data_IF_255952592443
#
_entry.id   IF_255952592443
#
_cell.length_a   1.000
_cell.length_b   1.000
_cell.length_c   1.000
_cell.angle_alpha   90.00
_cell.angle_beta   90.00
_cell.angle_gamma   90.00
#
_symmetry.space_group_name_H-M   'P 1'
#
loop_
_entity.id
_entity.type
_entity.pdbx_description
1 polymer ?
#
# COMPACT_ATOMS: atom_id res chain seq x y z
N UNK A 1 -10.76 12.97 -8.61
CA UNK A 1 -9.82 13.34 -7.06
C UNK A 1 -9.05 14.25 -6.59
N UNK A 2 -9.45 15.39 -5.73
CA UNK A 2 -8.74 16.33 -5.16
C UNK A 2 -6.98 15.56 -4.88
N UNK A 3 -6.46 16.59 -5.00
CA UNK A 3 -4.91 16.23 -4.57
C UNK A 3 -4.91 15.78 -3.27
N UNK A 4 -5.67 15.94 -1.98
CA UNK A 4 -5.60 15.83 -0.99
C UNK A 4 -5.60 14.28 -0.52
N UNK A 5 -6.92 13.52 -1.03
CA UNK A 5 -7.81 12.37 -1.21
C UNK A 5 -6.09 11.65 -1.89
N UNK A 6 -5.65 11.83 -2.58
CA UNK A 6 -4.54 10.98 -3.40
C UNK A 6 -3.55 11.06 -2.44
N UNK A 7 -3.22 11.99 -1.78
CA UNK A 7 -1.97 12.00 -0.86
C UNK A 7 -2.16 10.99 0.42
N UNK A 8 -3.32 11.10 0.94
CA UNK A 8 -4.17 10.77 2.13
C UNK A 8 -3.98 9.30 1.56
N UNK A 9 -4.46 8.85 0.30
CA UNK A 9 -4.40 7.33 -0.05
C UNK A 9 -3.10 6.36 0.01
N UNK A 10 -2.59 7.20 -0.70
CA UNK A 10 -0.82 6.74 -1.12
C UNK A 10 -0.27 6.92 0.32
N UNK A 11 -0.42 7.60 1.28
CA UNK A 11 0.76 7.68 2.64
C UNK A 11 0.13 6.69 2.95
N UNK A 12 -1.17 6.31 3.30
CA UNK A 12 -1.85 4.98 4.03
C UNK A 12 -1.11 3.94 2.90
N UNK A 13 -1.14 3.44 1.85
CA UNK A 13 -0.54 2.54 1.50
C UNK A 13 1.12 2.43 1.56
N UNK A 14 1.93 3.54 1.60
CA UNK A 14 2.61 3.47 1.96
C UNK A 14 3.21 3.14 3.28
N UNK A 15 2.53 3.36 4.00
CA UNK A 15 2.64 2.72 5.65
C UNK A 15 2.67 1.18 5.90
N UNK A 16 1.77 0.91 5.16
CA UNK A 16 1.73 -0.99 5.48
C UNK A 16 3.41 -1.32 4.39
N UNK A 17 3.96 -0.56 3.67
CA UNK A 17 5.66 -0.86 2.98
C UNK A 17 6.19 -0.38 4.46
N UNK A 18 6.35 0.64 4.83
CA UNK A 18 6.99 1.18 6.00
C UNK A 18 6.90 -0.15 7.09
N UNK A 19 5.95 -0.70 7.85
CA UNK A 19 5.57 -1.48 8.69
C UNK A 19 6.40 -2.89 8.26
N UNK A 20 5.99 -3.27 7.01
CA UNK A 20 6.77 -4.30 6.67
C UNK A 20 8.47 -4.28 6.47
N UNK A 21 9.20 -3.39 5.94
CA UNK A 21 10.64 -2.71 6.56
C UNK A 21 10.95 -2.46 7.30
N UNK A 22 9.69 -1.88 8.50
CA UNK A 22 10.50 -2.17 9.89
C UNK A 22 10.60 -3.75 10.30
N UNK A 23 9.57 -4.24 10.43
CA UNK A 23 9.87 -5.44 10.66
C UNK A 23 11.17 -6.19 10.30
N UNK A 24 11.53 -5.76 8.88
CA UNK A 24 12.87 -7.01 8.18
C UNK A 24 13.90 -5.84 9.31
N UNK A 25 13.78 -4.58 9.07
CA UNK A 25 15.10 -3.88 9.57
C UNK A 25 15.38 -4.58 11.16
N UNK A 26 13.94 -4.80 11.61
CA UNK A 26 14.55 -5.30 13.09
C UNK A 26 15.11 -6.70 12.96
N UNK A 27 14.83 -7.28 12.20
CA UNK A 27 15.61 -8.66 12.15
C UNK A 27 16.71 -9.23 11.62
N UNK A 28 17.10 -7.70 11.00
CA UNK A 28 18.44 -7.38 10.35
C UNK A 28 19.81 -7.40 11.62
N UNK A 29 21.16 -8.39 11.37
CA UNK A 29 21.51 -7.72 12.52
C UNK A 29 22.66 -6.88 11.94
N UNK A 30 23.04 -6.62 10.64
CA UNK A 30 23.44 -5.64 10.05
C UNK A 30 23.09 -5.10 8.13
N UNK A 31 22.72 -3.85 8.82
CA UNK A 31 21.92 -3.46 7.12
C UNK A 31 22.87 -3.37 5.98
N UNK A 32 23.06 -4.22 4.89
CA UNK A 32 24.02 -4.21 4.12
C UNK A 32 23.58 -3.49 2.90
N UNK A 33 24.28 -2.41 2.26
CA UNK A 33 23.32 -1.32 1.00
C UNK A 33 22.71 -2.29 0.03
N UNK A 34 23.52 -3.75 -0.50
CA UNK A 34 22.96 -4.96 -1.82
C UNK A 34 21.59 -4.99 -0.78
N UNK A 35 21.15 -5.35 0.24
CA UNK A 35 20.50 -5.94 0.54
C UNK A 35 18.49 -4.71 0.39
N UNK A 36 19.80 -3.57 0.86
CA UNK A 36 18.30 -2.73 0.77
C UNK A 36 18.40 -1.97 -0.31
N UNK A 37 19.38 -2.40 -1.87
CA UNK A 37 19.00 -2.19 -2.95
C UNK A 37 18.03 -3.07 -3.35
N UNK A 38 17.99 -4.33 -3.07
CA UNK A 38 17.31 -5.58 -3.66
C UNK A 38 16.02 -5.13 -2.81
N UNK A 39 15.80 -5.06 -1.89
CA UNK A 39 14.49 -4.96 -1.64
C UNK A 39 13.64 -3.29 -2.01
N UNK A 40 14.25 -2.67 -2.09
CA UNK A 40 13.74 -1.01 -2.83
C UNK A 40 13.73 -1.60 -4.40
N UNK A 41 14.20 -2.60 -4.72
CA UNK A 41 14.03 -2.70 -6.22
C UNK A 41 13.13 -3.97 -6.95
N UNK A 42 12.73 -4.58 -5.68
CA UNK A 42 11.61 -5.36 -5.82
C UNK A 42 10.40 -4.92 -5.60
N UNK A 43 10.33 -4.07 -4.16
CA UNK A 43 9.44 -3.35 -4.13
C UNK A 43 9.05 -2.36 -5.37
N UNK A 44 9.75 -1.58 -5.75
CA UNK A 44 9.68 -0.25 -6.97
C UNK A 44 9.16 -1.52 -8.53
N UNK A 45 9.98 -2.21 -8.88
CA UNK A 45 9.60 -3.25 -9.98
C UNK A 45 8.00 -3.90 -10.12
N UNK A 46 8.00 -4.53 -8.48
CA UNK A 46 6.74 -4.79 -8.78
C UNK A 46 5.21 -3.88 -8.34
N UNK A 47 5.61 -2.62 -7.64
CA UNK A 47 4.56 -1.64 -7.11
C UNK A 47 4.80 -0.92 -8.86
N UNK A 48 5.08 -0.60 -9.84
CA UNK A 48 5.16 -0.58 -11.15
C UNK A 48 4.04 -1.35 -11.78
N UNK A 49 4.34 -2.71 -11.83
CA UNK A 49 3.95 -3.25 -12.80
C UNK A 49 2.45 -3.70 -12.21
N UNK A 50 2.31 -3.90 -10.77
CA UNK A 50 0.85 -3.66 -10.63
C UNK A 50 0.39 -3.04 -10.24
N UNK A 51 0.55 -1.72 -10.45
CA UNK A 51 -0.08 -0.39 -10.78
C UNK A 51 0.07 -0.21 -12.51
N UNK A 52 0.50 -0.64 -13.14
CA UNK A 52 0.39 -0.50 -14.38
C UNK A 52 -1.03 -1.90 -15.06
N UNK A 53 -0.80 -2.97 -14.43
CA UNK A 53 -1.68 -4.18 -14.63
C UNK A 53 -2.82 -3.28 -14.36
N UNK A 54 -3.30 -2.89 -13.24
CA UNK A 54 -4.61 -2.65 -12.32
C UNK A 54 -5.09 -1.63 -12.99
N UNK A 55 -4.14 -0.31 -13.98
CA UNK A 55 -4.96 0.55 -14.93
C UNK A 55 -5.74 -0.35 -16.25
N UNK A 56 -4.29 -1.14 -17.00
CA UNK A 56 -4.81 -1.59 -17.61
C UNK A 56 -6.17 -2.55 -17.79
N UNK A 57 -6.35 -2.66 -16.54
CA UNK A 57 -7.45 -3.92 -16.00
C UNK A 57 -8.54 -3.16 -15.73
N UNK A 58 -8.69 -1.77 -15.33
CA UNK A 58 -9.68 -1.02 -15.20
C UNK A 58 -9.92 -0.57 -16.55
N UNK A 59 -9.13 0.02 -17.53
CA UNK A 59 -9.56 -0.07 -18.96
C UNK A 59 -10.24 -0.63 -19.83
N UNK A 60 -9.91 -1.77 -19.50
CA UNK A 60 -10.86 -2.95 -19.99
C UNK A 60 -12.01 -3.30 -19.83
N UNK A 61 -11.99 -2.70 -18.17
CA UNK A 61 -13.41 -3.48 -17.88
C UNK A 61 -14.47 -1.81 -18.07
N UNK A 62 -14.06 -0.47 -18.06
CA UNK A 62 -14.74 0.53 -18.43
C UNK A 62 -15.61 0.17 -19.95
N UNK A 63 -14.24 -0.60 -20.80
CA UNK A 63 -14.61 -0.79 -22.10
C UNK A 63 -15.91 -1.99 -22.33
N UNK A 64 -15.94 -2.60 -21.40
CA UNK A 64 -17.13 -3.81 -20.86
C UNK A 64 -17.97 -3.53 -20.17
N UNK A 65 -18.49 -2.30 -19.67
CA UNK A 65 -19.37 -1.92 -18.94
C UNK A 65 -20.20 -0.72 -19.79
N UNK A 66 -21.39 -0.73 -19.19
CA UNK A 66 -22.45 0.24 -19.86
C UNK A 66 -22.74 1.45 -19.45
N UNK A 67 -22.31 2.72 -20.47
CA UNK A 67 -21.54 3.87 -19.80
C UNK A 67 -22.97 4.69 -18.82
N UNK A 68 -23.77 4.31 -18.15
CA UNK A 68 -24.67 4.42 -17.02
C UNK A 68 -23.78 4.30 -15.47
N UNK A 69 -23.32 2.94 -15.62
CA UNK A 69 -22.88 2.73 -14.13
C UNK A 69 -21.33 2.69 -14.00
N UNK A 70 -20.88 2.56 -14.58
CA UNK A 70 -19.57 2.75 -14.89
C UNK A 70 -18.41 3.61 -13.84
N UNK A 71 -19.24 4.91 -13.24
CA UNK A 71 -18.32 5.86 -12.75
C UNK A 71 -18.91 5.19 -11.02
N UNK A 72 -20.08 5.01 -10.77
CA UNK A 72 -21.18 4.56 -9.74
C UNK A 72 -20.41 2.94 -9.23
N UNK A 73 -20.20 2.45 -10.09
CA UNK A 73 -19.50 0.87 -9.97
C UNK A 73 -18.14 0.99 -9.80
N UNK A 74 -17.09 1.72 -10.49
CA UNK A 74 -15.38 2.08 -10.10
C UNK A 74 -15.75 2.38 -8.70
N UNK A 75 -16.29 3.33 -8.44
CA UNK A 75 -16.39 4.23 -6.87
C UNK A 75 -16.45 3.18 -5.45
N UNK A 76 -17.33 2.51 -5.73
CA UNK A 76 -17.83 1.45 -5.11
C UNK A 76 -16.81 0.21 -4.87
N UNK A 77 -16.21 -0.08 -6.02
CA UNK A 77 -14.87 -0.53 -5.93
C UNK A 77 -13.93 -0.66 -5.17
N UNK A 78 -13.82 0.66 -5.50
CA UNK A 78 -12.37 1.57 -4.88
C UNK A 78 -12.70 1.49 -3.64
N UNK A 79 -13.66 1.91 -3.05
CA UNK A 79 -14.17 2.30 -1.69
C UNK A 79 -14.08 0.56 -1.12
N UNK A 80 -14.70 -0.21 -1.11
CA UNK A 80 -14.49 -1.22 -0.77
C UNK A 80 -13.47 -2.01 -0.69
N UNK A 81 -11.92 -1.76 -1.81
CA UNK A 81 -10.95 -1.85 -1.84
C UNK A 81 -10.26 -1.45 -0.59
N UNK A 82 -10.18 -0.32 -0.30
CA UNK A 82 -9.52 0.95 0.38
C UNK A 82 -10.30 0.26 1.82
N UNK A 83 -11.49 -0.03 2.18
CA UNK A 83 -11.98 -0.40 3.12
C UNK A 83 -11.30 -1.65 3.87
N UNK A 84 -11.47 -2.57 2.64
CA UNK A 84 -10.91 -3.91 2.92
C UNK A 84 -9.74 -3.86 3.57
N UNK A 85 -8.34 -3.31 2.67
CA UNK A 85 -6.96 -2.94 2.87
C UNK A 85 -7.02 -2.42 4.06
N UNK A 86 -7.65 -1.06 4.28
CA UNK A 86 -7.29 -1.20 5.76
C UNK A 86 -7.73 -1.56 7.11
N UNK A 87 -9.31 -2.54 7.38
CA UNK A 87 -9.77 -3.28 7.87
C UNK A 87 -8.12 -4.39 7.97
N UNK A 88 -7.61 -4.84 6.92
CA UNK A 88 -6.63 -5.75 7.21
C UNK A 88 -5.26 -5.05 7.92
N UNK A 89 -5.34 -3.66 8.10
CA UNK A 89 -4.34 -3.02 8.70
C UNK A 89 -4.08 -3.64 10.30
N UNK A 90 -5.59 -3.20 10.41
CA UNK A 90 -6.10 -3.53 11.91
C UNK A 90 -6.14 -4.82 12.47
N UNK A 91 -6.13 -5.84 11.71
CA UNK A 91 -6.25 -7.27 11.68
C UNK A 91 -4.73 -7.33 12.14
N UNK A 92 -3.94 -7.01 11.14
CA UNK A 92 -1.93 -7.29 11.07
C UNK A 92 -1.76 -6.75 12.76
N UNK A 93 -2.16 -4.71 12.85
CA UNK A 93 -2.12 -4.37 14.35
C UNK A 93 -2.40 -5.08 15.58
N UNK A 94 -3.97 -5.79 15.40
CA UNK A 94 -4.20 -6.68 16.49
C UNK A 94 -3.45 -8.04 16.74
N UNK A 95 -2.90 -8.48 15.60
CA UNK A 95 -2.53 -9.79 15.73
C UNK A 95 -1.29 -10.29 16.54
N UNK A 96 -0.74 -8.77 16.94
CA UNK A 96 1.06 -9.07 17.52
C UNK A 96 1.26 -10.15 17.70
N UNK A 97 1.94 -10.07 16.15
CA UNK A 97 2.84 -11.49 16.43
C UNK A 97 4.18 -11.22 16.97
N UNK A 98 4.29 -11.48 18.27
CA UNK A 98 5.31 -11.49 18.97
C UNK A 98 6.26 -12.09 18.10
N UNK A 99 7.06 -11.98 16.89
CA UNK A 99 8.11 -12.30 16.46
C UNK A 99 8.89 -12.48 17.22
N UNK A 100 9.21 -13.74 17.48
CA UNK A 100 10.18 -13.99 18.49
C UNK A 100 11.58 -13.89 18.43
N UNK A 101 12.44 -12.61 18.29
CA UNK A 101 13.29 -12.06 18.47
C UNK A 101 14.58 -13.24 18.24
N UNK A 102 14.23 -14.26 16.74
CA UNK A 102 15.75 -15.05 16.52
C UNK A 102 16.02 -13.89 15.71
N UNK A 103 17.38 -13.35 16.22
CA UNK A 103 18.68 -13.08 15.23
C UNK A 103 18.82 -14.13 14.39
N UNK A 104 18.30 -14.32 13.18
CA UNK A 104 18.83 -14.55 12.06
C UNK A 104 20.01 -14.19 11.16
N UNK A 105 21.62 -14.32 11.32
CA UNK A 105 22.57 -13.61 10.25
C UNK A 105 21.67 -13.46 9.10
N UNK A 106 20.91 -13.88 8.02
CA UNK A 106 20.26 -13.65 6.71
C UNK A 106 18.62 -13.40 7.19
N UNK A 107 18.09 -12.36 6.72
CA UNK A 107 16.83 -12.44 6.76
C UNK A 107 16.53 -13.19 5.45
N UNK A 108 15.30 -13.87 5.16
CA UNK A 108 15.26 -14.65 4.60
C UNK A 108 14.48 -13.58 3.37
N UNK A 109 14.78 -13.97 2.68
CA UNK A 109 14.75 -13.36 1.07
C UNK A 109 13.52 -13.81 0.62
N UNK A 110 13.20 -15.29 0.85
CA UNK A 110 11.98 -15.76 0.51
C UNK A 110 10.35 -15.63 1.34
N UNK A 111 10.65 -15.52 2.56
CA UNK A 111 9.59 -14.90 3.56
C UNK A 111 9.27 -13.54 3.06
N UNK A 112 10.06 -12.60 2.93
CA UNK A 112 9.86 -11.03 2.32
C UNK A 112 9.08 -11.10 1.25
N UNK A 113 9.65 -12.26 0.08
CA UNK A 113 8.92 -12.09 -1.51
C UNK A 113 7.71 -13.29 -0.96
N UNK A 114 7.03 -13.83 0.19
CA UNK A 114 5.72 -14.37 0.78
C UNK A 114 4.87 -13.36 1.19
N UNK A 115 5.82 -12.71 2.00
CA UNK A 115 5.32 -11.02 2.06
C UNK A 115 4.35 -10.49 1.23
N UNK A 116 5.27 -9.59 0.60
CA UNK A 116 5.31 -8.79 -0.25
C UNK A 116 4.33 -9.26 -1.67
N UNK A 117 4.32 -10.62 -1.82
CA UNK A 117 2.95 -10.85 -2.86
C UNK A 117 2.01 -11.28 -2.60
N UNK A 118 1.58 -11.23 -0.99
CA UNK A 118 0.51 -11.02 -0.52
C UNK A 118 0.02 -9.35 -0.28
N UNK A 119 0.94 -8.42 -0.56
CA UNK A 119 1.18 -7.13 -0.52
C UNK A 119 0.93 -6.58 -1.70
N UNK A 120 1.29 -6.84 -3.12
CA UNK A 120 1.56 -7.13 -4.26
C UNK A 120 -0.29 -6.86 -5.03
N UNK A 121 -0.85 -8.14 -4.50
CA UNK A 121 -2.60 -8.40 -4.86
C UNK A 121 -3.47 -6.98 -4.36
N UNK A 122 -2.89 -6.44 -3.82
CA UNK A 122 -3.44 -5.49 -3.02
C UNK A 122 -3.36 -4.42 -3.80
N UNK A 123 -1.69 -3.61 -3.53
CA UNK A 123 -0.99 -2.79 -4.76
C UNK A 123 -1.89 -2.76 -6.05
N UNK A 124 -2.29 -4.20 -6.73
CA UNK A 124 -2.94 -4.04 -8.40
C UNK A 124 -4.51 -3.69 -7.85
N UNK A 125 -4.93 -4.03 -6.66
CA UNK A 125 -6.75 -3.50 -6.38
C UNK A 125 -6.21 -2.30 -6.36
N UNK A 126 -5.73 -1.71 -5.60
CA UNK A 126 -5.49 -0.70 -5.46
C UNK A 126 -5.24 0.39 -6.91
N UNK A 127 -4.45 -0.07 -7.64
CA UNK A 127 -4.05 0.56 -9.62
C UNK A 127 -5.59 0.18 -9.88
N UNK A 128 -6.35 -0.74 -9.85
CA UNK A 128 -7.63 -0.42 -10.71
C UNK A 128 -8.51 0.28 -10.20
N UNK A 129 -8.34 0.77 -8.69
CA UNK A 129 -9.34 1.66 -7.97
C UNK A 129 -8.78 3.05 -8.60
N UNK A 130 -7.38 3.28 -8.47
CA UNK A 130 -7.32 4.64 -9.06
C UNK A 130 -7.10 4.86 -10.66
N UNK A 131 -7.01 3.49 -11.41
CA UNK A 131 -7.62 3.27 -12.72
C UNK A 131 -9.04 3.66 -12.94
N UNK A 132 -9.97 3.61 -12.31
CA UNK A 132 -11.73 4.60 -12.20
C UNK A 132 -11.56 5.59 -11.75
N UNK A 133 -10.32 6.07 -10.94
CA UNK A 133 -10.62 7.74 -10.21
C UNK A 133 -9.72 8.66 -11.47
N UNK A 134 -9.80 8.25 -12.55
CA UNK A 134 -9.20 8.95 -13.21
C UNK A 134 -7.91 9.94 -13.23
N UNK A 135 -7.15 9.07 -12.11
CA UNK A 135 -5.89 10.11 -11.50
C UNK A 135 -4.99 9.85 -12.78
N UNK A 136 -3.41 11.09 -12.69
CA UNK A 136 -2.94 11.09 -13.79
C UNK A 136 -1.79 9.61 -13.39
N UNK A 137 -1.41 8.99 -13.97
CA UNK A 137 -1.11 7.57 -13.97
C UNK A 137 0.44 8.39 -14.25
N UNK A 138 1.27 8.91 -14.71
CA UNK A 138 2.58 9.66 -14.41
C UNK A 138 2.84 10.36 -13.10
N UNK A 139 1.89 11.00 -12.28
CA UNK A 139 2.45 11.52 -11.29
C UNK A 139 1.89 10.64 -10.23
N UNK A 140 1.03 9.49 -10.14
CA UNK A 140 0.77 8.66 -8.86
C UNK A 140 1.75 7.49 -9.23
N UNK A 141 2.26 7.18 -10.48
CA UNK A 141 3.72 6.09 -10.73
C UNK A 141 4.94 7.10 -9.66
N UNK A 142 5.39 8.11 -10.27
CA UNK A 142 6.44 9.04 -9.95
C UNK A 142 6.10 9.13 -7.96
N UNK A 143 5.22 9.75 -7.75
CA UNK A 143 4.53 9.68 -6.50
C UNK A 143 4.84 8.88 -5.89
N UNK A 144 4.32 7.42 -5.62
CA UNK A 144 4.16 6.01 -5.20
C UNK A 144 5.86 5.50 -5.29
N UNK A 145 6.40 5.94 -6.25
CA UNK A 145 7.73 5.24 -6.43
C UNK A 145 9.21 6.05 -5.30
N UNK A 146 8.87 7.50 -5.48
CA UNK A 146 9.75 7.90 -4.61
C UNK A 146 9.53 7.91 -3.37
N UNK A 147 7.97 7.78 -2.52
CA UNK A 147 7.40 7.58 -1.39
C UNK A 147 7.81 5.89 -0.97
N UNK A 148 7.68 5.65 -1.55
CA UNK A 148 8.31 3.85 -1.61
C UNK A 148 10.05 3.55 -1.97
N UNK A 149 10.87 4.15 -2.26
CA UNK A 149 12.07 4.22 -1.69
C UNK A 149 12.42 5.27 -0.56
N UNK A 150 11.51 5.99 -0.43
CA UNK A 150 12.00 7.12 1.20
C UNK A 150 11.65 6.01 2.04
N UNK A 151 9.77 5.54 2.29
CA UNK A 151 9.90 4.70 3.18
C UNK A 151 10.43 3.28 3.27
N UNK A 152 11.09 2.59 2.41
CA UNK A 152 11.95 1.43 2.59
C UNK A 152 13.30 2.13 3.18
N UNK A 153 13.73 2.63 2.72
CA UNK A 153 14.79 3.35 3.71
C UNK A 153 14.59 3.71 4.86
N UNK A 154 13.57 4.94 5.55
CA UNK A 154 12.95 4.82 6.87
C UNK A 154 12.98 3.62 7.39
N UNK A 155 11.90 2.93 7.27
CA UNK A 155 11.64 1.46 8.10
C UNK A 155 12.56 0.57 8.24
N UNK A 156 13.79 0.39 7.15
CA UNK A 156 14.86 -0.30 7.10
C UNK A 156 15.52 0.11 8.73
N UNK A 157 15.76 1.37 8.83
CA UNK A 157 16.65 2.12 9.43
C UNK A 157 15.70 2.25 11.14
N UNK A 158 14.55 2.68 11.02
CA UNK A 158 13.63 2.74 12.26
C UNK A 158 13.75 1.27 12.87
N UNK A 159 13.60 0.51 12.09
CA UNK A 159 13.32 -1.08 12.29
C UNK A 159 14.81 -1.54 12.92
N UNK A 160 16.18 -1.21 12.52
CA UNK A 160 17.10 -1.36 12.85
C UNK A 160 17.81 -0.98 14.43
N UNK A 161 17.12 0.69 14.31
CA UNK A 161 17.50 0.99 15.61
C UNK A 161 16.60 1.30 16.74
N UNK A 162 15.60 1.22 16.73
CA UNK A 162 14.10 1.15 17.64
C UNK A 162 13.69 0.14 17.86
N UNK A 163 14.34 -0.98 17.65
CA UNK A 163 13.46 -2.42 17.52
C UNK A 163 11.97 -2.40 17.49
N UNK A 164 11.42 -3.39 17.69
CA UNK A 164 10.18 -3.62 17.57
C UNK A 164 8.44 -2.78 17.79
N UNK A 165 8.81 -1.84 18.62
CA UNK A 165 7.42 -1.00 19.40
C UNK A 165 6.51 -0.47 18.76
N UNK A 166 7.12 0.31 17.57
CA UNK A 166 6.93 1.28 16.77
C UNK A 166 5.59 0.72 15.69
N UNK A 167 5.60 -0.35 15.42
CA UNK A 167 5.00 -1.43 14.48
C UNK A 167 3.57 -1.23 14.50
N UNK A 168 3.37 -1.52 15.76
CA UNK A 168 1.52 -1.60 16.42
C UNK A 168 1.22 -0.15 15.70
N UNK A 169 1.44 1.20 15.77
CA UNK A 169 1.41 2.03 15.84
C UNK A 169 1.19 2.50 13.99
N UNK A 170 2.71 2.35 13.71
CA UNK A 170 2.43 2.83 11.79
C UNK A 170 1.01 1.42 11.45
N UNK A 171 1.02 0.58 11.59
CA UNK A 171 0.22 -0.22 11.06
C UNK A 171 -1.24 0.27 11.54
N UNK A 172 -1.52 0.60 12.75
CA UNK A 172 -2.95 1.68 13.00
C UNK A 172 -2.89 2.86 12.20
N UNK A 173 -2.24 4.07 12.36
CA UNK A 173 -2.34 5.06 11.78
C UNK A 173 -2.23 4.77 10.11
N UNK A 174 -1.84 3.60 9.26
CA UNK A 174 -2.11 3.55 7.77
C UNK A 174 -3.43 3.09 8.01
N UNK A 175 -3.69 2.27 8.81
CA UNK A 175 -5.24 1.25 8.57
C UNK A 175 -5.62 2.90 8.88
N UNK A 176 -5.59 3.53 9.76
CA UNK A 176 -6.86 4.70 9.88
C UNK A 176 -6.89 5.57 8.73
N UNK A 177 -5.91 5.93 8.48
CA UNK A 177 -5.50 6.80 6.74
C UNK A 177 -6.13 6.32 5.61
N UNK A 178 -6.09 4.82 5.56
CA UNK A 178 -6.84 4.30 4.33
C UNK A 178 -8.50 4.00 4.87
N UNK A 179 -8.53 3.72 5.75
CA UNK A 179 -10.39 3.86 5.81
C UNK A 179 -10.88 5.11 5.99
N UNK A 180 -10.34 6.36 6.34
CA UNK A 180 -10.71 8.06 6.13
C UNK A 180 -10.20 8.07 4.55
N UNK A 181 -9.47 7.54 3.87
CA UNK A 181 -9.28 7.59 2.15
C UNK A 181 -10.70 7.07 1.67
N UNK A 182 -10.84 5.88 2.25
CA UNK A 182 -12.12 4.96 1.60
C UNK A 182 -13.29 5.40 2.05
N UNK A 183 -13.55 6.21 2.91
CA UNK A 183 -14.67 6.93 3.23
C UNK A 183 -15.04 8.38 2.88
N UNK A 184 -13.57 8.60 2.79
CA UNK A 184 -13.87 10.59 2.31
C UNK A 184 -14.50 10.14 0.74
N UNK A 185 -13.55 8.81 -0.08
CA UNK A 185 -14.07 8.65 -1.43
C UNK A 185 -15.68 8.40 -1.49
N UNK A 186 -16.20 7.63 -0.31
CA UNK A 186 -17.59 7.36 -0.45
C UNK A 186 -18.30 8.65 -0.31
N UNK A 187 -18.10 9.42 0.51
CA UNK A 187 -18.39 10.72 0.71
C UNK A 187 -18.78 11.70 -0.11
N UNK A 188 -17.53 11.92 -0.93
CA UNK A 188 -17.74 13.05 -1.84
C UNK A 188 -18.39 12.35 -2.76
N UNK A 189 -18.14 11.19 -3.26
CA UNK A 189 -18.96 10.85 -4.82
C UNK A 189 -20.28 10.63 -4.51
N UNK A 190 -20.49 9.83 -3.69
CA UNK A 190 -22.06 9.10 -3.05
C UNK A 190 -22.83 10.76 -3.27
N UNK A 191 -22.15 11.72 -2.25
CA UNK A 191 -23.25 13.10 -1.31
C UNK A 191 -23.11 13.61 -2.99
N UNK A 192 -22.30 13.80 -3.91
CA UNK A 192 -22.40 14.45 -5.55
C UNK A 192 -23.47 13.75 -6.22
N UNK A 193 -23.91 12.69 -5.48
CA UNK A 193 -25.06 11.89 -5.99
C UNK A 193 -26.66 11.83 -6.12
N UNK A 194 -26.87 12.42 -4.33
CA UNK A 194 -28.26 12.62 -3.67
C UNK A 194 -28.23 14.22 -3.85
N UNK A 195 -27.19 15.62 -4.02
CA UNK A 195 -27.26 16.42 -3.96
C UNK A 195 -27.03 17.15 -5.41
#
# INVERSE_FOLDING_TARGET
MNIAEELMIILGISLDIFAVMECQGSLVAKIERKQLLTFCGILAAGQGLALGIGKFISTLLRQSVAEGDEIFLGQVVAAAIFLCQGMRFFLKAWQNERIVERREEKVDVAEFIKLYARTSIFTLLTGIAFGFLESSMWMLLALIMVLTVLVTVFGMYTGYRLGFEHKMKAYLAGGALLVAGGIDVICIHIGKFIF
#
